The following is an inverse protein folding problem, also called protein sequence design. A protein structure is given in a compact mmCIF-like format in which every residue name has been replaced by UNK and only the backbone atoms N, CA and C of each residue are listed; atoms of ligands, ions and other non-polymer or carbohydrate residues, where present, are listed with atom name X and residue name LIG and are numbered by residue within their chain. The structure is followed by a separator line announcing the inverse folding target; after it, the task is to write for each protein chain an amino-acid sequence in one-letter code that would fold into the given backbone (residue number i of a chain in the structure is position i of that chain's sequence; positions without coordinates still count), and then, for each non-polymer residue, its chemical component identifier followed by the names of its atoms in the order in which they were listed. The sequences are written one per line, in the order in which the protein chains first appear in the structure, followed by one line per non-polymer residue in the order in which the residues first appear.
data_IF_619888367188
#
_entry.id   IF_619888367188
#
_cell.length_a   1.000
_cell.length_b   1.000
_cell.length_c   1.000
_cell.angle_alpha   90.00
_cell.angle_beta   90.00
_cell.angle_gamma   90.00
#
_symmetry.space_group_name_H-M   'P 1'
#
loop_
_entity.id
_entity.type
_entity.pdbx_description
1 polymer ?
#
# COMPACT_ATOMS: atom_id res chain seq x y z
N UNK A 1 -6.19 5.66 -5.52
CA UNK A 1 -6.73 4.46 -4.58
C UNK A 1 -6.12 3.21 -4.00
N UNK A 2 -6.15 2.10 -4.99
CA UNK A 2 -5.10 1.38 -4.01
C UNK A 2 -4.01 1.19 -3.20
N UNK A 3 -2.92 2.58 -3.78
CA UNK A 3 -1.90 2.30 -2.95
C UNK A 3 -2.47 2.84 -1.56
N UNK A 4 -3.36 3.34 -1.22
CA UNK A 4 -3.49 4.08 0.16
C UNK A 4 -4.27 3.22 0.45
N UNK A 5 -5.28 2.42 0.31
CA UNK A 5 -6.13 1.54 0.79
C UNK A 5 -5.47 0.42 1.28
N UNK A 6 -4.11 -0.30 0.45
CA UNK A 6 -3.45 -1.12 1.16
C UNK A 6 -2.50 -0.36 2.21
N UNK A 7 -1.90 0.64 2.38
CA UNK A 7 -1.18 1.03 3.31
C UNK A 7 -1.93 1.54 4.50
N UNK A 8 -3.48 1.69 4.28
CA UNK A 8 -4.24 1.42 5.59
C UNK A 8 -4.15 0.43 6.33
N UNK A 9 -3.76 -0.50 5.86
CA UNK A 9 -3.86 -2.29 6.16
C UNK A 9 -2.60 -3.01 7.09
N UNK A 10 -1.47 -2.14 6.38
CA UNK A 10 -0.26 -2.75 6.55
C UNK A 10 0.24 -1.64 7.41
N UNK A 11 1.45 -2.41 8.62
CA UNK A 11 2.36 -1.40 9.62
C UNK A 11 3.01 -0.24 8.40
N UNK A 12 3.35 0.88 9.62
CA UNK A 12 4.12 2.03 8.99
C UNK A 12 5.45 1.16 8.87
N UNK A 13 6.06 1.71 7.79
CA UNK A 13 7.61 1.01 7.16
C UNK A 13 7.51 0.69 5.51
N UNK A 14 6.61 0.67 4.57
CA UNK A 14 6.48 0.41 3.62
C UNK A 14 6.05 -0.95 3.29
N UNK A 15 5.89 -0.98 1.88
CA UNK A 15 5.01 -2.43 1.49
C UNK A 15 6.16 -2.78 0.47
N UNK A 16 6.74 -4.28 0.75
CA UNK A 16 7.22 -5.23 -0.57
C UNK A 16 6.49 -5.48 -0.84
N UNK A 17 6.24 -4.77 -2.55
CA UNK A 17 5.12 -5.41 -3.27
C UNK A 17 6.40 -4.99 -4.72
N UNK A 18 6.61 -5.79 -5.74
CA UNK A 18 6.96 -5.88 -7.30
C UNK A 18 5.92 -5.35 -7.80
N UNK A 19 5.98 -4.57 -9.29
CA UNK A 19 5.04 -4.18 -10.26
C UNK A 19 4.34 -5.50 -10.74
N UNK A 20 5.31 -6.01 -10.98
CA UNK A 20 4.23 -7.52 -11.51
C UNK A 20 3.46 -7.99 -10.57
N UNK A 21 3.77 -7.89 -8.71
CA UNK A 21 2.56 -8.59 -8.20
C UNK A 21 1.14 -7.58 -8.31
N UNK A 22 1.50 -5.80 -8.56
CA UNK A 22 0.78 -5.13 -8.26
C UNK A 22 -0.43 -5.38 -9.38
N UNK A 23 0.03 -5.23 -10.35
CA UNK A 23 0.00 -5.22 -11.78
C UNK A 23 -1.34 -6.52 -11.72
N UNK A 24 -0.50 -7.73 -11.26
CA UNK A 24 -1.68 -8.97 -11.31
C UNK A 24 -2.27 -9.19 -10.24
N UNK A 25 -2.42 -8.11 -9.35
CA UNK A 25 -3.49 -7.53 -8.52
C UNK A 25 -4.46 -6.67 -8.65
N UNK A 26 -4.14 -6.40 -9.85
CA UNK A 26 -5.31 -5.06 -10.33
C UNK A 26 -5.85 -5.85 -11.47
N UNK A 27 -5.30 -6.58 -12.00
CA UNK A 27 -5.80 -7.47 -13.58
C UNK A 27 -5.06 -6.02 -14.78
N UNK A 28 -3.71 -5.55 -14.66
CA UNK A 28 -3.82 -4.65 -15.53
C UNK A 28 -2.25 -5.13 -16.07
N UNK A 29 -1.82 -4.03 -16.93
CA UNK A 29 -0.70 -4.14 -17.80
C UNK A 29 0.39 -3.73 -16.74
N UNK A 30 1.90 -4.50 -16.50
CA UNK A 30 3.01 -4.03 -15.56
C UNK A 30 3.54 -2.33 -16.42
N UNK A 31 3.52 -2.60 -17.56
CA UNK A 31 4.02 -1.29 -17.99
C UNK A 31 3.24 0.08 -17.26
N UNK A 32 1.63 -0.44 -17.28
CA UNK A 32 0.81 1.03 -16.54
C UNK A 32 0.72 1.15 -15.05
N UNK A 33 1.61 0.02 -14.36
CA UNK A 33 1.88 0.45 -13.21
C UNK A 33 3.56 0.78 -13.25
N UNK A 34 3.98 0.81 -14.00
CA UNK A 34 5.28 1.36 -13.90
C UNK A 34 5.37 2.67 -14.26
N UNK A 35 4.68 3.03 -15.04
CA UNK A 35 4.11 4.70 -15.41
C UNK A 35 3.84 4.96 -13.91
N UNK A 36 2.57 4.78 -13.64
CA UNK A 36 2.13 5.11 -12.66
C UNK A 36 2.63 5.33 -10.84
N UNK A 37 3.43 4.59 -10.68
CA UNK A 37 4.62 4.19 -10.12
C UNK A 37 6.08 5.79 -10.04
N UNK A 38 6.53 5.63 -11.30
CA UNK A 38 7.42 6.99 -12.19
C UNK A 38 6.87 8.34 -11.72
N UNK A 39 5.31 8.43 -12.12
CA UNK A 39 4.62 9.73 -11.89
C UNK A 39 4.51 10.03 -10.45
N UNK A 40 4.54 9.30 -9.75
CA UNK A 40 3.76 9.27 -8.27
C UNK A 40 5.44 9.50 -7.52
N UNK A 41 6.82 8.98 -8.18
CA UNK A 41 7.83 9.16 -7.43
C UNK A 41 8.38 10.35 -7.87
N UNK A 42 8.20 10.72 -8.77
CA UNK A 42 8.63 11.92 -9.52
C UNK A 42 7.92 13.65 -8.78
N UNK A 43 6.71 13.36 -8.71
CA UNK A 43 5.58 14.14 -7.91
C UNK A 43 6.19 14.00 -6.37
N UNK A 44 7.41 12.87 -5.91
CA UNK A 44 7.31 13.26 -4.61
C UNK A 44 6.34 12.39 -3.48
N UNK A 45 5.53 11.86 -4.07
CA UNK A 45 4.52 11.00 -2.78
C UNK A 45 4.63 9.59 -2.55
N UNK A 46 5.59 9.29 -3.42
CA UNK A 46 6.16 7.49 -2.99
C UNK A 46 7.79 7.59 -2.77
N UNK A 47 8.12 6.43 -2.57
CA UNK A 47 9.86 6.33 -3.32
C UNK A 47 9.18 4.82 -3.04
N UNK A 48 10.37 4.14 -4.22
CA UNK A 48 10.09 2.99 -4.80
C UNK A 48 11.46 2.82 -5.16
N UNK A 49 11.81 1.59 -4.54
CA UNK A 49 13.38 0.86 -4.61
C UNK A 49 13.03 -0.70 -4.48
N UNK A 50 13.71 -1.32 -4.96
CA UNK A 50 13.90 -2.45 -4.94
C UNK A 50 12.61 -3.31 -4.59
N UNK A 51 11.13 -3.04 -5.65
CA UNK A 51 10.71 -3.72 -5.13
C UNK A 51 9.66 -3.38 -3.96
N UNK A 52 10.09 -2.55 -3.45
CA UNK A 52 9.51 -1.29 -2.06
C UNK A 52 8.79 -0.35 -2.47
N UNK A 53 7.50 0.16 -1.72
CA UNK A 53 6.93 0.90 -1.83
C UNK A 53 6.61 1.76 -0.22
N UNK A 54 7.31 2.74 -0.30
CA UNK A 54 6.88 3.73 0.94
C UNK A 54 6.32 4.71 0.50
N UNK A 55 5.46 5.40 1.35
CA UNK A 55 4.46 6.67 1.26
C UNK A 55 5.04 7.80 1.92
N UNK A 56 5.49 8.69 1.15
CA UNK A 56 6.10 9.92 1.37
C UNK A 56 5.38 10.93 2.15
N UNK A 57 4.21 11.05 1.81
CA UNK A 57 3.33 12.16 1.58
C UNK A 57 1.36 11.81 1.42
N UNK A 58 1.14 10.65 2.28
CA UNK A 58 -0.67 10.41 2.05
C UNK A 58 -1.63 11.31 2.08
N UNK A 59 -1.12 12.74 2.38
CA UNK A 59 -2.28 14.17 2.35
C UNK A 59 -2.22 14.47 0.85
N UNK A 60 -0.75 14.26 0.42
CA UNK A 60 -0.97 14.46 -1.19
C UNK A 60 -1.21 13.42 -1.92
N UNK A 61 -1.31 12.33 -1.72
CA UNK A 61 -2.09 10.79 -2.25
C UNK A 61 -3.60 11.22 -2.37
N UNK A 62 -3.49 11.17 -1.31
CA UNK A 62 -5.24 11.57 -0.80
C UNK A 62 -5.83 12.46 -1.72
N UNK A 63 -5.13 13.87 -1.90
CA UNK A 63 -5.54 14.81 -2.50
C UNK A 63 -6.02 14.75 -4.47
N UNK A 64 -5.26 13.16 -4.54
CA UNK A 64 -5.25 13.14 -6.10
C UNK A 64 -5.67 11.52 -6.20
N UNK A 65 -6.86 11.38 -5.18
CA UNK A 65 -7.73 10.29 -4.92
C UNK A 65 -8.93 10.78 -5.95
N UNK A 66 -9.99 9.88 -6.75
CA UNK A 66 -11.55 9.83 -6.29
C UNK A 66 -12.13 10.55 -4.73
N UNK A 67 -12.80 11.48 -4.58
CA UNK A 67 -14.21 11.12 -3.76
C UNK A 67 -14.28 10.47 -3.00
N UNK A 68 -14.32 9.08 -3.73
CA UNK A 68 -14.58 7.62 -3.74
C UNK A 68 -13.71 6.68 -2.62
N UNK A 69 -12.59 7.51 -2.43
CA UNK A 69 -11.53 7.05 -1.53
C UNK A 69 -11.75 7.18 -0.23
N UNK A 70 -12.20 8.53 0.49
CA UNK A 70 -12.53 9.11 1.62
C UNK A 70 -14.03 8.16 2.37
N UNK A 71 -14.94 7.74 1.04
CA UNK A 71 -15.97 6.31 2.48
C UNK A 71 -15.46 5.51 2.18
N UNK A 72 -14.29 4.93 1.78
CA UNK A 72 -13.47 3.99 1.80
C UNK A 72 -12.55 4.09 2.74
N UNK A 73 -12.10 4.79 3.22
CA UNK A 73 -10.70 5.14 4.49
C UNK A 73 -11.87 4.95 5.69
N UNK A 74 -12.80 5.60 5.45
CA UNK A 74 -13.43 5.35 6.37
C UNK A 74 -14.42 4.31 7.13
N UNK A 75 -14.65 3.41 5.78
CA UNK A 75 -14.84 2.19 6.45
C UNK A 75 -13.75 1.03 6.57
N UNK A 76 -12.40 1.28 5.97
CA UNK A 76 -11.30 0.24 6.49
C UNK A 76 -11.27 0.86 7.77
N UNK A 77 -11.21 2.38 8.29
CA UNK A 77 -11.14 2.69 10.22
C UNK A 77 -11.76 1.86 10.78
N UNK A 78 -13.59 1.90 10.35
CA UNK A 78 -14.08 1.71 11.26
C UNK A 78 -13.96 -0.19 11.29
N UNK A 79 -13.30 -0.88 10.32
CA UNK A 79 -12.99 -2.22 10.28
C UNK A 79 -12.33 -2.60 11.25
N UNK A 80 -10.97 -1.73 11.08
CA UNK A 80 -9.63 -1.90 11.96
C UNK A 80 -9.96 -1.96 12.99
N UNK A 81 -10.68 -0.41 13.87
CA UNK A 81 -11.40 -0.34 14.94
C UNK A 81 -12.20 -1.51 16.06
N UNK A 82 -12.64 -2.34 15.09
CA UNK A 82 -13.48 -2.89 15.45
C UNK A 82 -12.81 -4.47 15.58
N UNK A 83 -11.23 -4.35 14.78
CA UNK A 83 -11.04 -5.85 15.24
C UNK A 83 -9.70 -6.13 16.49
N UNK A 84 -10.40 -6.77 16.75
CA UNK A 84 -9.75 -7.50 18.30
C UNK A 84 -8.24 -7.17 18.06
N UNK A 85 -7.39 -6.44 18.67
CA UNK A 85 -5.81 -6.17 18.16
C UNK A 85 -4.71 -7.89 18.51
N UNK A 86 -4.64 -8.43 17.70
CA UNK A 86 -3.67 -9.64 17.54
C UNK A 86 -2.65 -9.60 17.90
N UNK A 87 -2.28 -8.95 18.96
CA UNK A 87 -0.88 -8.86 19.38
C UNK A 87 0.05 -10.24 18.84
N UNK A 88 1.14 -10.01 18.01
CA UNK A 88 1.80 -10.82 17.31
C UNK A 88 2.35 -11.69 18.39
N UNK A 89 2.47 -12.96 18.98
CA UNK A 89 3.40 -13.42 19.12
C UNK A 89 4.31 -14.18 17.94
N UNK A 90 5.58 -13.61 18.41
CA UNK A 90 6.76 -13.86 17.12
C UNK A 90 7.30 -15.07 17.83
N UNK A 91 6.85 -15.94 17.30
CA UNK A 91 7.69 -16.87 17.78
C UNK A 91 7.97 -17.58 16.32
N UNK A 92 8.77 -16.78 14.93
CA UNK A 92 9.51 -17.81 14.49
C UNK A 92 10.52 -19.29 15.20
N UNK A 93 10.30 -20.05 15.26
CA UNK A 93 10.59 -21.16 15.08
C UNK A 93 11.47 -21.91 13.60
N UNK A 94 12.86 -22.04 13.50
CA UNK A 94 13.37 -22.02 12.31
C UNK A 94 13.19 -23.53 11.67
N UNK A 95 12.52 -23.72 10.20
CA UNK A 95 13.42 -24.59 9.40
C UNK A 95 14.42 -24.23 7.80
N UNK A 96 15.43 -24.59 8.72
CA UNK A 96 16.74 -24.82 8.00
C UNK A 96 16.46 -26.00 6.87
N UNK A 97 16.87 -26.15 5.67
CA UNK A 97 16.76 -27.32 4.57
C UNK A 97 18.42 -26.54 4.24
#
# INVERSE_FOLDING_TARGET
RWLLSTAARVPPGGMMMTQELVAGLLGVRRESISAAASKLQDGGYIRYRRGNISILDPAGLESRACECYAVVRAEIQRLLQRAPAVAGDAHLQGHHV
#
